data_IF_167547567494
#
_entry.id   IF_167547567494
#
_cell.length_a   1.000
_cell.length_b   1.000
_cell.length_c   1.000
_cell.angle_alpha   90.00
_cell.angle_beta   90.00
_cell.angle_gamma   90.00
#
_symmetry.space_group_name_H-M   'P 1'
#
loop_
_entity.id
_entity.type
_entity.pdbx_description
1 polymer ?
#
# COMPACT_ATOMS: atom_id res chain seq x y z
N UNK A 1 -23.65 22.24 23.07
CA UNK A 1 -23.62 21.23 23.64
C UNK A 1 -24.38 20.31 23.41
N UNK A 2 -24.53 19.30 22.54
CA UNK A 2 -25.12 17.91 22.79
C UNK A 2 -25.27 17.49 23.82
N UNK A 3 -26.76 17.10 24.66
CA UNK A 3 -26.26 16.72 26.30
C UNK A 3 -26.64 15.50 26.07
N UNK A 4 -25.01 15.18 26.69
CA UNK A 4 -24.71 13.44 26.64
C UNK A 4 -26.00 12.66 27.17
N UNK A 5 -26.96 13.16 27.88
CA UNK A 5 -27.91 12.47 28.21
C UNK A 5 -29.00 12.07 27.42
N UNK A 6 -29.19 12.38 26.00
CA UNK A 6 -29.44 12.11 24.81
C UNK A 6 -29.73 10.58 24.60
N UNK A 7 -27.68 10.43 24.72
CA UNK A 7 -27.35 9.00 24.41
C UNK A 7 -28.13 7.60 24.53
N UNK A 8 -28.34 7.09 25.85
CA UNK A 8 -29.24 5.97 26.34
C UNK A 8 -30.59 5.84 24.65
N UNK A 9 -31.47 6.92 24.55
CA UNK A 9 -32.41 7.26 23.78
C UNK A 9 -31.91 6.99 22.46
N UNK A 10 -31.39 7.64 22.03
CA UNK A 10 -30.42 7.84 20.42
C UNK A 10 -30.20 5.86 20.44
N UNK A 11 -29.31 5.31 21.34
CA UNK A 11 -28.96 4.28 20.55
C UNK A 11 -30.27 3.51 20.75
N UNK A 12 -31.38 3.34 21.96
CA UNK A 12 -32.64 2.38 21.43
C UNK A 12 -32.93 3.01 20.05
N UNK A 13 -33.34 3.85 19.77
CA UNK A 13 -33.96 4.34 18.43
C UNK A 13 -32.90 3.99 17.77
N UNK A 14 -31.49 4.11 17.38
CA UNK A 14 -31.13 3.31 16.48
C UNK A 14 -31.71 1.88 16.30
N UNK A 15 -31.42 1.20 17.61
CA UNK A 15 -31.69 -0.16 17.29
C UNK A 15 -33.24 -0.61 16.98
N UNK A 16 -34.12 0.47 17.48
CA UNK A 16 -35.47 0.01 16.73
C UNK A 16 -35.92 0.77 15.24
N UNK A 17 -35.19 1.90 15.36
CA UNK A 17 -35.64 1.85 13.72
C UNK A 17 -35.02 1.13 12.44
N UNK A 18 -35.48 1.53 11.64
CA UNK A 18 -34.25 1.40 9.77
C UNK A 18 -34.45 2.51 9.07
N UNK A 19 -33.67 2.29 8.05
CA UNK A 19 -33.58 3.23 7.08
C UNK A 19 -33.35 4.97 7.29
N UNK A 20 -34.15 6.08 6.71
CA UNK A 20 -33.59 7.14 6.96
C UNK A 20 -33.76 7.64 8.39
N UNK A 21 -34.65 7.03 9.30
CA UNK A 21 -34.51 7.67 10.75
C UNK A 21 -33.33 6.72 11.22
N UNK A 22 -33.38 6.05 11.42
CA UNK A 22 -31.85 5.34 11.89
C UNK A 22 -30.34 6.35 11.32
N UNK A 23 -30.81 6.35 10.14
CA UNK A 23 -29.60 6.85 9.43
C UNK A 23 -29.18 8.58 10.08
N UNK A 24 -30.20 8.94 10.62
CA UNK A 24 -30.52 10.28 11.36
C UNK A 24 -29.63 10.28 12.81
N UNK A 25 -29.98 9.16 13.04
CA UNK A 25 -30.14 8.79 14.54
C UNK A 25 -28.10 8.45 14.58
N UNK A 26 -28.17 7.68 13.70
CA UNK A 26 -26.61 7.32 13.76
C UNK A 26 -25.53 8.29 13.43
N UNK A 27 -26.20 9.98 12.61
CA UNK A 27 -25.24 10.92 12.52
C UNK A 27 -25.29 11.80 13.65
N UNK A 28 -26.67 11.81 14.87
CA UNK A 28 -26.52 12.29 16.04
C UNK A 28 -25.73 11.92 17.22
N UNK A 29 -25.32 10.14 16.65
CA UNK A 29 -24.54 9.72 18.13
C UNK A 29 -23.26 9.54 17.45
N UNK A 30 -22.92 10.16 15.96
CA UNK A 30 -21.43 10.21 15.73
C UNK A 30 -20.96 11.58 15.51
N UNK A 31 -21.44 12.42 16.29
CA UNK A 31 -21.44 13.86 16.44
C UNK A 31 -20.66 13.75 18.05
N UNK A 32 -20.55 12.37 18.91
CA UNK A 32 -20.43 12.46 19.99
C UNK A 32 -18.80 11.87 20.02
N UNK A 33 -18.31 11.79 19.03
CA UNK A 33 -16.91 10.64 18.43
C UNK A 33 -16.12 11.91 18.38
N UNK A 34 -15.14 12.03 19.59
CA UNK A 34 -14.51 10.59 19.37
C UNK A 34 -15.06 9.82 21.09
N UNK A 35 -15.71 10.99 22.14
CA UNK A 35 -16.14 10.62 23.22
C UNK A 35 -17.27 9.77 23.42
N UNK A 36 -17.37 9.14 22.43
CA UNK A 36 -18.87 8.14 22.85
C UNK A 36 -18.51 7.22 23.71
N UNK A 37 -17.58 6.67 23.75
CA UNK A 37 -17.22 5.19 24.64
C UNK A 37 -17.06 5.73 26.21
N UNK A 38 -16.30 7.12 26.24
CA UNK A 38 -16.14 7.15 27.48
C UNK A 38 -17.35 8.17 27.71
N UNK A 39 -18.28 8.84 27.01
CA UNK A 39 -19.64 9.39 27.64
C UNK A 39 -21.03 7.80 27.69
N UNK A 40 -20.73 7.10 27.02
CA UNK A 40 -21.35 5.62 27.32
C UNK A 40 -21.07 5.47 28.96
N UNK A 41 -19.86 5.22 29.54
CA UNK A 41 -19.27 4.74 30.55
C UNK A 41 -19.74 6.02 31.57
N UNK A 42 -19.86 6.90 31.41
CA UNK A 42 -19.81 8.11 32.57
C UNK A 42 -21.34 7.89 32.88
N UNK A 43 -22.44 7.45 32.02
CA UNK A 43 -23.69 7.57 32.27
C UNK A 43 -24.43 6.28 32.52
N UNK A 44 -23.20 5.33 32.70
CA UNK A 44 -23.62 3.85 33.17
C UNK A 44 -24.05 2.71 32.33
N UNK A 45 -24.41 3.24 31.17
CA UNK A 45 -25.16 2.16 29.94
C UNK A 45 -24.64 1.31 30.08
N UNK A 46 -25.36 -0.09 30.18
CA UNK A 46 -25.54 -0.84 29.68
C UNK A 46 -25.57 -1.42 28.10
N UNK A 47 -24.81 -1.77 27.29
CA UNK A 47 -25.22 -1.85 25.54
C UNK A 47 -25.64 -3.33 25.30
N UNK A 48 -26.48 -3.59 24.53
CA UNK A 48 -26.55 -4.54 23.68
C UNK A 48 -25.94 -4.97 22.78
N UNK A 49 -25.75 -6.14 22.39
CA UNK A 49 -24.61 -6.95 21.27
C UNK A 49 -24.77 -5.56 19.69
N UNK A 50 -26.12 -4.93 19.44
CA UNK A 50 -26.33 -4.47 18.37
C UNK A 50 -25.59 -2.77 18.56
N UNK A 51 -26.29 -2.47 19.95
CA UNK A 51 -25.82 -1.02 20.11
C UNK A 51 -24.24 -1.24 20.30
N UNK A 52 -23.56 -1.72 21.55
CA UNK A 52 -21.77 -2.12 20.91
C UNK A 52 -21.29 -1.98 19.56
N UNK A 53 -22.05 -2.97 19.07
CA UNK A 53 -21.59 -3.00 16.93
C UNK A 53 -21.82 -1.51 16.83
N UNK A 54 -23.04 -0.86 16.42
CA UNK A 54 -22.91 0.83 16.59
C UNK A 54 -21.83 1.36 16.90
N UNK A 55 -21.84 1.67 18.26
CA UNK A 55 -20.72 2.41 18.88
C UNK A 55 -19.29 2.15 18.37
N UNK A 56 -19.00 0.86 18.15
CA UNK A 56 -17.93 0.48 17.49
C UNK A 56 -17.69 0.77 16.34
N UNK A 57 -18.94 0.82 15.64
CA UNK A 57 -18.50 1.19 13.84
C UNK A 57 -18.69 2.78 13.97
N UNK A 58 -19.60 3.48 14.85
CA UNK A 58 -19.26 5.03 14.75
C UNK A 58 -17.43 5.55 15.59
N UNK A 59 -16.96 4.80 16.28
CA UNK A 59 -15.92 5.38 16.50
C UNK A 59 -14.77 4.94 15.35
N UNK A 60 -14.85 3.38 15.00
CA UNK A 60 -14.15 3.49 13.61
C UNK A 60 -13.84 4.40 12.60
N UNK A 61 -15.33 5.15 12.21
CA UNK A 61 -15.50 5.84 11.15
C UNK A 61 -15.22 7.14 11.23
N UNK A 62 -15.28 7.35 12.55
CA UNK A 62 -14.70 8.84 12.93
C UNK A 62 -12.81 8.74 13.01
N UNK A 63 -12.11 7.42 13.76
CA UNK A 63 -11.04 7.56 13.29
C UNK A 63 -10.49 7.43 12.15
N UNK A 64 -11.41 6.70 11.14
CA UNK A 64 -11.08 6.74 10.02
C UNK A 64 -10.71 8.17 8.97
N UNK A 65 -12.00 8.78 9.37
CA UNK A 65 -12.28 10.17 8.83
C UNK A 65 -11.00 11.23 9.32
N UNK A 66 -10.94 10.75 10.54
CA UNK A 66 -9.68 12.08 11.58
C UNK A 66 -8.29 11.21 10.54
N UNK A 67 -8.11 10.43 10.46
CA UNK A 67 -6.69 9.57 9.60
C UNK A 67 -6.86 10.28 7.83
N UNK A 68 -8.08 10.48 7.89
CA UNK A 68 -7.90 10.77 6.24
C UNK A 68 -7.77 12.26 6.34
N UNK A 69 -8.53 13.21 6.80
CA UNK A 69 -8.22 14.66 6.98
C UNK A 69 -6.79 14.99 7.25
N UNK A 70 -6.21 14.40 8.31
CA UNK A 70 -4.68 14.20 8.72
C UNK A 70 -3.94 13.96 7.29
N UNK A 71 -3.94 13.30 6.91
CA UNK A 71 -3.59 12.28 5.64
C UNK A 71 -3.80 13.99 4.39
N UNK A 72 -4.70 14.20 3.89
CA UNK A 72 -4.56 15.53 3.32
C UNK A 72 -3.45 16.33 3.36
N UNK A 73 -3.65 16.47 4.48
CA UNK A 73 -2.82 18.12 5.37
C UNK A 73 -1.48 17.33 5.18
N UNK A 74 -1.09 16.40 5.18
CA UNK A 74 0.37 15.99 5.52
C UNK A 74 1.13 15.85 4.05
N UNK A 75 0.07 14.99 3.20
CA UNK A 75 0.68 15.16 1.98
C UNK A 75 0.57 16.82 1.09
N UNK A 76 -0.03 17.89 1.18
CA UNK A 76 0.29 19.50 1.24
C UNK A 76 1.81 19.56 1.63
N UNK A 77 2.45 18.93 2.19
CA UNK A 77 3.63 19.34 2.61
C UNK A 77 4.81 19.62 1.48
N UNK A 78 5.38 20.61 1.20
CA UNK A 78 6.36 20.80 0.24
C UNK A 78 7.41 20.01 0.14
N UNK A 79 8.04 19.92 1.24
CA UNK A 79 9.11 19.00 1.88
C UNK A 79 9.14 17.85 1.54
N UNK A 80 9.58 16.96 0.29
CA UNK A 80 9.51 15.63 0.39
C UNK A 80 9.90 14.78 1.57
N UNK A 81 11.04 15.29 2.12
CA UNK A 81 11.79 14.62 3.36
C UNK A 81 10.52 14.28 4.18
N UNK A 82 9.95 15.62 4.83
CA UNK A 82 9.08 15.91 5.80
C UNK A 82 7.79 15.41 5.79
N UNK A 83 7.25 15.85 4.04
CA UNK A 83 6.18 14.68 3.92
C UNK A 83 5.99 12.89 3.86
N UNK A 84 7.52 12.69 3.85
CA UNK A 84 7.75 11.06 3.50
C UNK A 84 7.46 10.63 5.33
N UNK A 85 8.60 11.31 6.35
CA UNK A 85 8.21 11.14 7.30
C UNK A 85 6.94 11.66 8.22
N UNK A 86 6.21 12.18 7.76
CA UNK A 86 4.61 12.72 8.51
C UNK A 86 4.07 11.64 8.17
N UNK A 87 3.94 10.72 7.28
CA UNK A 87 3.40 9.49 6.42
C UNK A 87 3.47 8.72 7.34
N UNK A 88 5.03 8.06 6.96
CA UNK A 88 5.76 7.37 8.06
C UNK A 88 4.97 7.03 9.59
N UNK A 89 5.10 8.26 10.65
CA UNK A 89 4.49 8.72 11.25
C UNK A 89 3.14 8.25 11.50
N UNK A 90 2.42 8.67 10.84
CA UNK A 90 0.92 8.47 10.77
C UNK A 90 0.57 7.00 10.53
N UNK A 91 0.90 6.43 9.35
CA UNK A 91 1.06 4.78 9.56
C UNK A 91 1.12 3.99 10.76
N UNK A 92 2.58 4.70 11.68
CA UNK A 92 3.10 4.05 12.58
C UNK A 92 1.91 3.77 14.15
N UNK A 93 1.34 5.61 14.16
CA UNK A 93 0.48 5.75 15.31
C UNK A 93 -0.87 4.88 14.68
N UNK A 94 -1.52 4.48 13.20
CA UNK A 94 -2.54 3.77 13.38
C UNK A 94 -2.25 2.49 13.48
N UNK A 95 -1.12 2.15 13.67
CA UNK A 95 -0.55 0.50 13.88
C UNK A 95 -0.62 0.51 15.66
N UNK A 96 -0.70 1.38 16.16
CA UNK A 96 0.20 0.91 17.64
C UNK A 96 -1.52 1.47 18.66
N UNK A 97 -2.58 0.86 18.21
CA UNK A 97 -3.77 0.65 19.09
C UNK A 97 -3.52 0.25 20.60
N UNK A 98 -2.13 -0.05 21.23
CA UNK A 98 -2.50 -0.25 22.74
C UNK A 98 -0.87 0.81 23.29
N UNK A 99 -0.10 0.93 22.82
CA UNK A 99 0.83 1.78 23.02
C UNK A 99 1.66 2.68 22.21
N UNK A 100 1.45 4.30 22.65
CA UNK A 100 1.78 5.37 21.62
C UNK A 100 3.38 4.82 21.22
N UNK A 101 3.85 4.68 20.42
CA UNK A 101 5.06 4.85 19.98
C UNK A 101 5.85 6.09 19.84
N UNK A 102 7.00 6.07 20.54
CA UNK A 102 7.82 7.46 20.43
C UNK A 102 7.88 8.02 18.75
N UNK A 103 7.78 9.33 18.56
CA UNK A 103 8.07 9.89 17.59
C UNK A 103 8.96 9.49 16.56
N UNK A 104 8.37 9.45 15.27
CA UNK A 104 9.41 8.89 14.20
C UNK A 104 10.56 9.62 14.20
N UNK A 105 10.14 10.66 14.53
CA UNK A 105 11.16 12.24 14.03
C UNK A 105 12.57 12.15 15.36
N UNK A 106 11.65 11.85 16.29
CA UNK A 106 13.05 11.66 17.87
C UNK A 106 13.58 10.24 17.29
N UNK A 107 13.45 9.48 16.96
CA UNK A 107 14.27 8.74 16.30
C UNK A 107 15.25 8.47 15.33
N UNK A 108 14.69 9.16 14.55
CA UNK A 108 15.25 9.30 13.29
C UNK A 108 16.55 10.58 13.80
N UNK A 109 16.12 11.92 14.48
CA UNK A 109 17.39 12.53 15.09
C UNK A 109 18.28 11.96 16.50
N UNK A 110 17.97 10.81 16.79
CA UNK A 110 19.17 10.25 17.72
C UNK A 110 20.09 9.55 17.20
N UNK A 111 19.67 8.83 16.06
CA UNK A 111 20.41 8.23 15.03
C UNK A 111 21.22 8.92 14.23
N UNK A 112 21.28 10.34 13.87
CA UNK A 112 21.60 11.64 13.40
C UNK A 112 22.54 11.86 14.38
N UNK A 113 22.07 12.04 15.51
CA UNK A 113 23.16 12.60 16.63
C UNK A 113 24.15 11.49 17.04
N UNK A 114 23.74 10.19 17.21
CA UNK A 114 25.00 9.27 17.58
C UNK A 114 25.86 8.77 16.20
N UNK A 115 25.20 9.37 15.20
CA UNK A 115 26.48 9.04 13.60
C UNK A 115 27.46 10.16 14.16
N UNK A 116 26.58 11.55 14.33
CA UNK A 116 27.60 12.69 14.57
C UNK A 116 28.68 12.61 15.74
N UNK A 117 28.94 11.52 16.64
CA UNK A 117 29.77 11.33 17.77
C UNK A 117 31.34 10.89 17.16
N UNK A 118 30.63 10.23 16.20
CA UNK A 118 32.23 9.02 15.42
C UNK A 118 32.49 9.15 13.97
N UNK A 119 31.70 10.74 13.20
CA UNK A 119 31.90 11.09 11.99
C UNK A 119 31.90 12.73 11.85
N UNK A 120 33.26 13.06 11.69
CA UNK A 120 32.98 14.67 11.47
C UNK A 120 32.42 14.96 10.53
N UNK A 121 32.70 14.08 9.38
CA UNK A 121 32.05 14.91 7.93
C UNK A 121 31.25 13.44 7.41
N UNK A 122 29.88 14.14 7.24
CA UNK A 122 28.93 12.92 6.77
C UNK A 122 28.78 12.30 5.22
N UNK A 123 29.17 10.85 5.26
CA UNK A 123 29.29 9.73 4.34
C UNK A 123 28.48 9.30 4.02
N UNK A 124 27.66 8.82 2.73
CA UNK A 124 26.57 8.08 2.50
C UNK A 124 27.10 6.67 2.79
N UNK A 125 28.14 6.35 2.46
CA UNK A 125 28.68 4.54 2.82
C UNK A 125 29.19 4.27 4.39
N UNK A 126 29.59 5.89 5.00
CA UNK A 126 29.81 5.37 5.95
C UNK A 126 28.45 5.71 7.02
N UNK A 127 27.25 6.46 6.80
CA UNK A 127 25.64 6.03 7.36
C UNK A 127 25.53 4.68 6.68
N UNK A 128 25.34 4.32 6.08
CA UNK A 128 24.76 3.12 5.62
C UNK A 128 25.42 2.18 6.32
N UNK A 129 26.68 2.06 5.99
CA UNK A 129 27.48 1.16 7.10
C UNK A 129 27.14 1.32 8.56
N UNK A 130 26.89 2.21 9.48
CA UNK A 130 26.51 2.90 10.55
C UNK A 130 25.21 2.01 10.85
N UNK A 131 24.15 2.03 9.57
CA UNK A 131 22.55 2.12 10.11
C UNK A 131 22.63 0.60 10.13
N UNK A 132 23.27 -0.21 8.81
CA UNK A 132 23.02 -0.95 8.53
C UNK A 132 23.54 -2.10 9.48
N UNK A 133 24.73 -2.08 10.06
CA UNK A 133 25.65 -2.98 10.62
C UNK A 133 25.96 -2.57 12.19
N UNK A 134 26.72 -1.20 12.10
CA UNK A 134 26.97 -0.80 13.78
C UNK A 134 25.53 -0.84 14.37
N UNK A 135 24.47 0.13 13.70
CA UNK A 135 22.97 -0.18 14.33
C UNK A 135 22.33 -1.69 14.34
N UNK A 136 22.59 -2.28 12.88
CA UNK A 136 21.97 -3.69 13.30
C UNK A 136 20.71 -3.23 12.58
N UNK A 137 20.54 -2.56 11.69
CA UNK A 137 18.69 -2.74 11.36
C UNK A 137 18.93 -3.38 10.22
N UNK A 138 18.45 -4.27 9.78
CA UNK A 138 18.25 -5.17 8.49
C UNK A 138 16.79 -5.64 7.96
N UNK A 139 17.37 -6.46 6.80
CA UNK A 139 16.53 -6.51 6.07
C UNK A 139 15.33 -8.09 6.59
N UNK A 140 14.18 -8.42 6.75
CA UNK A 140 13.49 -9.53 6.91
C UNK A 140 12.66 -10.15 6.10
N UNK A 141 12.95 -11.42 5.84
CA UNK A 141 12.57 -12.42 4.83
C UNK A 141 11.60 -13.60 5.47
N UNK A 142 11.70 -14.01 6.98
CA UNK A 142 10.92 -14.40 7.55
C UNK A 142 8.99 -13.81 7.58
N UNK A 143 8.36 -14.56 7.54
CA UNK A 143 6.87 -13.53 7.59
C UNK A 143 6.59 -12.45 6.47
N UNK A 144 7.23 -12.58 5.79
CA UNK A 144 7.24 -10.96 5.00
C UNK A 144 6.22 -10.48 4.72
N UNK A 145 4.76 -11.10 4.90
CA UNK A 145 3.48 -10.61 4.34
C UNK A 145 3.24 -9.48 5.99
N UNK A 146 4.06 -9.45 7.18
CA UNK A 146 3.55 -9.22 8.20
C UNK A 146 3.28 -7.77 8.19
N UNK A 147 1.99 -7.01 8.50
CA UNK A 147 2.32 -5.34 8.21
C UNK A 147 3.27 -4.56 8.92
N UNK A 148 3.56 -5.18 10.03
CA UNK A 148 4.59 -4.55 10.93
C UNK A 148 5.54 -4.41 10.61
N UNK A 149 6.07 -5.01 9.54
CA UNK A 149 7.51 -4.69 8.44
C UNK A 149 7.57 -3.32 7.65
N UNK A 150 6.79 -3.02 7.40
CA UNK A 150 6.31 -1.68 6.44
C UNK A 150 6.26 -0.41 7.63
N UNK A 151 5.71 -0.71 9.05
CA UNK A 151 6.14 0.25 9.93
C UNK A 151 7.27 0.93 10.36
N UNK A 152 8.05 2.01 10.72
CA UNK A 152 9.10 2.58 10.69
C UNK A 152 9.54 1.93 12.20
N UNK A 153 9.26 2.47 12.92
CA UNK A 153 8.66 2.69 14.13
C UNK A 153 9.27 1.33 14.29
N UNK A 154 8.50 0.14 14.52
CA UNK A 154 9.16 -1.47 14.31
C UNK A 154 10.32 -1.36 13.74
N UNK A 155 10.67 -1.22 12.47
CA UNK A 155 12.13 -1.12 12.21
C UNK A 155 12.95 -0.62 12.70
N UNK A 156 12.60 0.36 13.65
CA UNK A 156 13.89 0.85 14.20
C UNK A 156 13.85 0.62 15.87
N UNK A 157 13.30 0.27 16.29
CA UNK A 157 12.54 -0.91 17.44
C UNK A 157 13.16 -2.50 17.39
N UNK A 158 12.63 -2.58 16.46
CA UNK A 158 13.18 -4.24 16.62
C UNK A 158 14.27 -4.42 15.09
N UNK A 159 14.59 -3.35 14.88
CA UNK A 159 15.80 -3.39 14.17
C UNK A 159 15.18 -4.38 12.35
N UNK A 160 14.24 -4.68 11.85
CA UNK A 160 13.81 -5.51 11.39
C UNK A 160 13.01 -4.53 10.69
N UNK A 161 12.81 -4.65 9.31
CA UNK A 161 11.92 -4.12 8.04
C UNK A 161 11.60 -4.23 6.80
N UNK A 162 11.03 -4.02 6.10
CA UNK A 162 10.58 -3.93 4.40
C UNK A 162 12.05 -3.02 4.10
N UNK A 163 12.59 -3.96 2.55
CA UNK A 163 13.19 -2.69 1.56
C UNK A 163 13.35 -1.23 1.37
N UNK A 164 12.33 -1.01 1.38
CA UNK A 164 11.40 0.75 1.03
C UNK A 164 11.36 0.98 2.78
N UNK A 165 10.98 0.48 3.55
CA UNK A 165 10.79 0.96 4.78
C UNK A 165 12.44 1.15 5.14
N UNK A 166 13.31 0.56 5.24
CA UNK A 166 14.95 0.84 5.79
C UNK A 166 15.30 1.89 4.66
N UNK A 167 14.78 2.18 3.42
CA UNK A 167 15.57 2.93 2.74
C UNK A 167 14.89 4.13 2.93
N UNK A 168 13.78 4.56 3.16
CA UNK A 168 13.33 5.36 4.05
C UNK A 168 14.03 6.20 5.61
N UNK A 169 14.42 5.05 6.19
CA UNK A 169 15.26 5.45 7.37
C UNK A 169 16.40 5.99 6.53
N UNK A 170 16.76 5.49 6.19
CA UNK A 170 18.58 5.83 5.66
C UNK A 170 18.43 6.96 4.85
N UNK A 171 17.61 7.51 3.67
CA UNK A 171 16.96 9.31 3.19
C UNK A 171 16.68 9.88 4.56
N UNK A 172 15.71 9.70 5.24
CA UNK A 172 15.55 10.57 6.28
C UNK A 172 16.65 10.81 7.46
N UNK A 173 17.21 9.72 7.95
CA UNK A 173 18.70 10.18 8.45
C UNK A 173 19.82 10.64 8.01
N UNK A 174 19.62 10.62 6.56
CA UNK A 174 20.57 11.63 5.74
C UNK A 174 20.31 12.93 5.37
N UNK A 175 18.94 13.19 5.03
CA UNK A 175 18.74 14.66 5.24
C UNK A 175 18.98 15.28 6.42
N UNK A 176 18.75 14.92 7.71
CA UNK A 176 19.42 15.38 8.85
C UNK A 176 20.80 15.55 9.12
N UNK A 177 21.45 14.76 8.17
CA UNK A 177 23.27 14.71 8.46
C UNK A 177 23.56 15.64 7.23
N UNK A 178 22.35 16.33 6.14
CA UNK A 178 22.49 17.25 4.66
C UNK A 178 23.19 16.34 3.80
N UNK A 179 23.17 14.82 4.11
CA UNK A 179 23.20 14.07 2.53
C UNK A 179 22.20 14.27 1.80
N UNK A 180 22.69 14.40 0.36
CA UNK A 180 21.45 14.06 -0.52
C UNK A 180 22.04 12.58 -0.81
N UNK A 181 20.58 11.77 -0.27
CA UNK A 181 20.01 10.58 -0.58
C UNK A 181 19.09 10.33 -1.51
N UNK A 182 18.74 9.67 -2.08
CA UNK A 182 16.96 9.54 -2.56
C UNK A 182 17.07 8.06 -3.32
N UNK A 183 15.74 7.53 -3.50
CA UNK A 183 15.03 6.26 -3.63
C UNK A 183 15.59 5.63 -5.02
N UNK A 184 15.77 4.82 -5.50
CA UNK A 184 16.09 3.95 -5.95
C UNK A 184 14.79 2.41 -6.92
N UNK A 185 14.01 3.05 -7.44
CA UNK A 185 12.71 2.28 -7.88
C UNK A 185 13.49 0.99 -9.03
N UNK A 186 13.94 -0.09 -8.25
CA UNK A 186 14.24 -1.63 -8.81
C UNK A 186 13.17 -2.52 -8.71
N UNK A 187 12.84 -3.26 -10.00
CA UNK A 187 11.48 -4.07 -9.87
C UNK A 187 11.71 -5.09 -8.94
N UNK A 188 10.55 -5.44 -8.42
CA UNK A 188 10.70 -6.42 -7.71
C UNK A 188 11.69 -5.97 -6.04
N UNK A 189 12.23 -5.06 -5.97
CA UNK A 189 12.70 -4.16 -4.64
C UNK A 189 13.28 -3.01 -4.41
N UNK A 190 13.61 -2.30 -3.68
CA UNK A 190 13.63 -0.89 -3.62
C UNK A 190 15.34 -0.76 -2.83
N UNK A 191 15.89 0.65 -3.06
CA UNK A 191 17.30 0.91 -3.16
C UNK A 191 17.49 2.08 -3.19
N UNK A 192 18.50 2.50 -2.12
CA UNK A 192 18.81 3.91 -1.96
C UNK A 192 19.59 4.32 -3.06
N UNK A 193 20.19 5.40 -3.47
CA UNK A 193 20.68 6.58 -4.35
C UNK A 193 21.77 7.49 -3.36
N UNK A 194 23.28 7.60 -4.32
CA UNK A 194 23.44 9.10 -3.43
C UNK A 194 24.40 9.44 -4.41
N UNK A 195 24.64 10.63 -5.51
CA UNK A 195 25.85 11.53 -6.42
C UNK A 195 27.00 11.65 -5.31
N UNK A 196 27.97 10.67 -5.72
CA UNK A 196 29.43 11.21 -5.09
C UNK A 196 30.39 11.50 -6.18
N UNK A 197 31.03 12.44 -5.50
CA UNK A 197 32.60 12.37 -6.90
C UNK A 197 33.15 11.24 -7.37
N UNK A 198 32.82 10.73 -7.95
CA UNK A 198 33.22 9.58 -8.97
C UNK A 198 31.79 9.06 -9.54
N UNK A 199 30.67 9.21 -9.38
CA UNK A 199 29.22 9.09 -9.97
C UNK A 199 28.43 8.43 -9.33
N UNK A 200 27.49 7.99 -9.59
CA UNK A 200 25.93 7.34 -8.52
C UNK A 200 26.73 5.81 -7.96
N UNK A 201 26.52 5.88 -6.37
CA UNK A 201 26.61 4.80 -5.73
C UNK A 201 24.99 4.01 -4.98
N UNK A 202 24.68 2.87 -6.05
CA UNK A 202 23.18 2.43 -5.08
C UNK A 202 23.62 1.83 -4.30
N UNK A 203 22.64 1.50 -3.08
CA UNK A 203 23.08 1.23 -1.57
C UNK A 203 22.01 0.43 -1.64
N UNK A 204 21.83 -1.04 -0.93
CA UNK A 204 21.15 -2.06 -1.03
C UNK A 204 20.59 -2.06 1.05
N UNK A 205 19.73 -0.77 1.15
CA UNK A 205 19.85 -1.17 2.86
C UNK A 205 18.63 -2.24 3.05
N UNK A 206 18.46 -3.27 2.00
CA UNK A 206 18.19 -4.54 3.02
C UNK A 206 18.68 -5.83 3.12
N UNK A 207 20.15 -5.48 2.61
CA UNK A 207 20.74 -6.37 2.31
C UNK A 207 22.53 -5.64 2.91
N UNK A 208 22.10 -5.44 3.82
CA UNK A 208 22.92 -4.54 5.30
C UNK A 208 23.81 -3.67 4.92
N UNK A 209 23.56 -2.93 4.11
CA UNK A 209 24.18 -1.56 3.52
C UNK A 209 24.80 -1.48 2.27
N UNK A 210 24.63 -2.82 1.71
CA UNK A 210 25.62 -2.83 0.44
C UNK A 210 25.78 -2.08 -0.67
N UNK A 211 26.96 -1.79 -0.61
CA UNK A 211 27.45 -0.39 -1.55
C UNK A 211 27.78 -0.97 -3.32
N UNK A 212 27.17 -0.42 -4.24
CA UNK A 212 27.56 -0.92 -5.24
C UNK A 212 27.07 0.42 -6.39
N UNK A 213 28.10 0.33 -8.19
CA UNK A 213 27.60 0.68 -9.56
C UNK A 213 26.56 0.38 -9.77
N UNK A 214 25.84 0.89 -10.74
CA UNK A 214 24.88 0.49 -11.65
C UNK A 214 25.37 -0.75 -12.39
N UNK A 215 26.22 -0.48 -13.08
CA UNK A 215 27.12 -1.63 -13.96
C UNK A 215 26.90 -3.27 -12.83
N UNK A 216 27.26 -2.80 -12.10
CA UNK A 216 27.19 -4.02 -10.91
C UNK A 216 25.68 -4.27 -10.51
N UNK A 217 25.45 -3.42 -10.05
CA UNK A 217 23.33 -3.53 -10.12
C UNK A 217 22.77 -4.17 -11.44
N UNK A 218 23.28 -3.96 -12.41
CA UNK A 218 22.66 -4.89 -14.10
C UNK A 218 23.13 -6.19 -13.75
N UNK A 219 24.37 -6.48 -13.30
CA UNK A 219 24.80 -7.99 -13.66
C UNK A 219 23.83 -8.63 -12.44
N UNK A 220 23.75 -8.27 -11.33
CA UNK A 220 22.76 -9.07 -10.27
C UNK A 220 21.68 -9.07 -10.28
N UNK A 221 20.62 -7.85 -10.96
CA UNK A 221 19.39 -7.65 -11.31
C UNK A 221 18.79 -8.52 -12.61
N UNK A 222 19.63 -8.61 -13.50
CA UNK A 222 19.10 -9.14 -14.85
C UNK A 222 18.12 -7.74 -15.57
N UNK A 223 18.42 -6.82 -14.64
CA UNK A 223 18.05 -4.93 -15.44
C UNK A 223 18.65 -4.43 -16.47
N UNK A 224 18.67 -4.55 -17.86
CA UNK A 224 19.24 -4.37 -18.60
C UNK A 224 20.12 -2.81 -18.29
N UNK A 225 21.55 -2.10 -18.52
CA UNK A 225 21.74 -1.21 -17.34
C UNK A 225 21.43 0.00 -18.18
N UNK A 226 20.77 0.38 -19.78
CA UNK A 226 20.49 1.69 -19.78
C UNK A 226 18.83 2.15 -19.07
N UNK A 227 18.22 0.84 -19.14
CA UNK A 227 17.05 1.01 -17.75
C UNK A 227 17.18 1.29 -16.60
N UNK A 228 18.64 1.06 -15.94
CA UNK A 228 19.22 1.35 -14.79
C UNK A 228 19.51 2.63 -14.14
N UNK A 229 20.11 3.23 -15.46
CA UNK A 229 20.59 4.61 -15.78
C UNK A 229 19.28 5.63 -15.76
N UNK A 230 18.26 5.58 -16.53
CA UNK A 230 16.61 5.37 -16.48
C UNK A 230 16.22 5.90 -15.04
N UNK A 231 16.23 4.84 -14.28
CA UNK A 231 15.88 4.58 -13.22
C UNK A 231 16.41 5.82 -12.06
N UNK A 232 17.70 5.46 -12.34
CA UNK A 232 18.62 6.61 -11.81
C UNK A 232 18.40 7.85 -11.91
N UNK A 233 18.29 8.18 -13.32
CA UNK A 233 17.54 9.75 -13.39
C UNK A 233 15.98 10.43 -13.11
N UNK A 234 15.45 9.71 -12.37
CA UNK A 234 13.92 9.85 -12.02
C UNK A 234 13.71 9.09 -11.08
N UNK A 235 14.34 9.54 -9.83
CA UNK A 235 14.52 8.99 -8.75
C UNK A 235 12.91 8.66 -8.39
N UNK A 236 12.18 8.00 -7.90
CA UNK A 236 10.70 7.89 -7.00
C UNK A 236 10.65 8.95 -6.16
N UNK A 237 9.63 9.45 -6.09
CA UNK A 237 9.00 11.34 -5.28
C UNK A 237 8.54 10.80 -4.15
N UNK A 238 8.45 11.43 -2.97
CA UNK A 238 7.75 10.51 -1.22
C UNK A 238 6.19 10.31 -2.01
N UNK A 239 5.94 10.76 -2.30
CA UNK A 239 4.03 10.38 -2.85
C UNK A 239 4.52 8.93 -3.08
N UNK A 240 5.20 8.71 -4.89
CA UNK A 240 5.63 7.78 -4.77
C UNK A 240 5.87 6.15 -4.01
N UNK A 241 6.50 6.70 -2.70
CA UNK A 241 7.36 5.92 -2.29
C UNK A 241 5.78 5.32 -1.05
N UNK A 242 4.94 6.54 -0.64
CA UNK A 242 4.30 6.46 0.46
C UNK A 242 3.07 5.45 -0.04
N UNK A 243 3.34 5.78 -1.45
CA UNK A 243 1.94 4.70 -2.18
C UNK A 243 2.56 3.37 -2.17
N UNK A 244 3.47 2.89 -2.60
CA UNK A 244 3.99 1.97 -2.11
C UNK A 244 4.34 1.16 -1.06
N UNK A 245 4.37 1.97 -0.12
CA UNK A 245 4.32 1.21 1.41
C UNK A 245 2.73 1.45 2.00
N UNK A 246 1.95 1.69 1.60
CA UNK A 246 0.36 1.61 1.47
C UNK A 246 -0.04 0.26 1.16
N UNK A 247 0.52 0.48 -0.56
CA UNK A 247 0.35 -1.13 -1.00
C UNK A 247 1.25 -2.50 -0.24
N UNK A 248 1.95 -2.07 -0.13
CA UNK A 248 2.80 -3.39 1.26
C UNK A 248 2.23 -3.57 2.33
N UNK A 249 1.30 -2.84 3.06
CA UNK A 249 0.24 -2.78 3.86
C UNK A 249 -1.04 -3.28 3.29
N UNK A 250 -1.52 -2.93 2.54
CA UNK A 250 -2.47 -3.55 1.90
C UNK A 250 -2.74 -4.82 1.50
N UNK A 251 -1.73 -5.41 0.92
CA UNK A 251 -1.23 -7.02 1.06
C UNK A 251 -1.06 -7.39 1.88
N UNK A 252 -0.30 -7.00 3.28
CA UNK A 252 -0.35 -7.66 4.41
C UNK A 252 -1.14 -7.95 5.34
N UNK A 253 -2.10 -7.14 5.40
CA UNK A 253 -3.68 -7.14 6.25
C UNK A 253 -4.13 -7.66 5.48
N UNK A 254 -4.35 -7.69 4.28
CA UNK A 254 -5.37 -8.54 3.75
C UNK A 254 -4.70 -10.11 3.82
N UNK A 255 -3.90 -10.11 3.16
CA UNK A 255 -3.29 -12.16 3.59
C UNK A 255 -3.69 -12.32 5.24
N UNK A 256 -3.58 -11.38 6.19
CA UNK A 256 -4.00 -11.82 7.55
C UNK A 256 -5.51 -11.65 7.59
N UNK A 257 -6.22 -11.49 6.70
CA UNK A 257 -7.58 -11.65 7.27
C UNK A 257 -8.03 -10.16 7.80
N UNK A 258 -7.30 -9.07 7.89
CA UNK A 258 -7.45 -7.77 8.47
C UNK A 258 -8.30 -6.87 7.66
N UNK A 259 -9.23 -6.77 7.41
CA UNK A 259 -9.82 -6.12 6.38
C UNK A 259 -10.43 -4.56 6.51
N UNK A 260 -10.91 -4.45 7.64
CA UNK A 260 -10.88 -3.12 8.39
C UNK A 260 -9.33 -1.79 7.72
N UNK A 261 -8.13 -2.84 8.60
CA UNK A 261 -7.10 -1.40 7.82
C UNK A 261 -6.87 -1.90 6.44
N UNK A 262 -7.06 -3.05 5.84
CA UNK A 262 -7.21 -2.82 4.19
C UNK A 262 -8.11 -1.66 3.79
N UNK A 263 -9.61 -1.74 4.26
CA UNK A 263 -10.53 -0.68 3.83
C UNK A 263 -10.12 0.91 4.28
N UNK A 264 -9.26 1.03 5.41
CA UNK A 264 -8.44 2.11 5.74
C UNK A 264 -7.17 2.80 5.04
N UNK A 265 -6.16 1.57 4.58
CA UNK A 265 -5.25 2.07 3.85
C UNK A 265 -5.41 2.40 2.16
N UNK A 266 -6.55 1.04 1.86
CA UNK A 266 -6.71 1.38 0.51
C UNK A 266 -7.38 2.93 0.17
N UNK A 267 -8.09 3.56 1.17
CA UNK A 267 -8.59 4.75 1.47
C UNK A 267 -7.64 5.97 1.53
N UNK A 268 -6.43 5.79 2.18
CA UNK A 268 -5.48 6.81 2.25
C UNK A 268 -4.73 6.89 0.89
N UNK A 269 -4.41 5.68 0.03
CA UNK A 269 -4.26 5.49 -1.02
C UNK A 269 -4.64 6.28 -2.54
N UNK A 270 -6.01 5.82 -2.05
CA UNK A 270 -6.93 7.23 -2.87
C UNK A 270 -6.49 8.36 -2.96
N UNK A 271 -6.32 8.74 -1.85
CA UNK A 271 -6.00 10.17 -1.22
C UNK A 271 -4.33 10.74 -2.05
N UNK A 272 -4.37 9.69 -1.58
CA UNK A 272 -2.27 9.99 -1.92
C UNK A 272 -2.52 10.54 -3.34
N UNK A 273 -2.80 9.32 -4.82
CA UNK A 273 -3.34 9.80 -5.93
C UNK A 273 -4.21 10.79 -6.37
N UNK A 274 -4.79 11.23 -5.59
CA UNK A 274 -5.76 12.47 -6.05
C UNK A 274 -5.15 13.82 -6.58
N UNK A 275 -3.44 14.21 -6.14
CA UNK A 275 -3.40 15.20 -6.39
C UNK A 275 -2.21 15.27 -7.79
N UNK A 276 -2.23 14.07 -8.47
CA UNK A 276 -1.71 14.29 -10.07
C UNK A 276 -0.30 13.81 -9.69
N UNK A 277 -0.01 12.78 -9.81
CA UNK A 277 0.52 12.00 -10.32
C UNK A 277 0.07 11.09 -11.01
N UNK A 278 -0.32 11.93 -12.46
CA UNK A 278 -0.46 10.35 -13.47
C UNK A 278 0.31 10.24 -13.92
N UNK A 279 1.22 9.32 -13.28
CA UNK A 279 2.44 8.80 -14.05
C UNK A 279 2.70 7.35 -13.47
N UNK A 280 2.19 6.82 -14.48
CA UNK A 280 2.76 5.56 -14.01
C UNK A 280 1.66 3.90 -13.60
N UNK A 281 0.55 4.66 -14.10
CA UNK A 281 -0.44 3.40 -14.16
C UNK A 281 -1.12 3.75 -15.67
N UNK A 282 -0.91 2.84 -16.92
CA UNK A 282 -1.39 2.85 -17.80
C UNK A 282 -1.28 4.38 -18.69
N UNK A 283 0.26 4.51 -20.11
CA UNK A 283 0.55 4.88 -21.31
C UNK A 283 0.95 3.42 -22.12
N UNK A 284 0.61 2.12 -21.63
CA UNK A 284 0.39 1.23 -22.44
C UNK A 284 -1.03 1.03 -22.80
N UNK A 285 -1.12 0.85 -23.91
CA UNK A 285 -2.75 0.08 -24.42
C UNK A 285 -2.68 -1.39 -24.48
N UNK A 286 -2.97 -1.83 -23.34
CA UNK A 286 -3.37 -3.45 -23.57
C UNK A 286 -4.08 -4.09 -24.39
N UNK A 287 -4.20 -4.72 -25.10
CA UNK A 287 -4.79 -5.61 -26.18
C UNK A 287 -6.27 -5.52 -25.35
N UNK A 288 -6.23 -6.05 -24.36
CA UNK A 288 -7.59 -6.24 -23.36
C UNK A 288 -7.87 -5.03 -21.88
N UNK A 289 -7.73 -4.32 -22.06
CA UNK A 289 -8.13 -3.58 -21.04
C UNK A 289 -8.52 -3.92 -19.75
N UNK A 290 -8.71 -3.55 -18.54
CA UNK A 290 -9.41 -4.27 -17.48
C UNK A 290 -10.66 -3.86 -17.73
N UNK A 291 -11.84 -4.76 -17.31
CA UNK A 291 -13.04 -5.17 -17.53
C UNK A 291 -13.36 -5.27 -19.12
N UNK A 292 -12.60 -5.74 -20.09
CA UNK A 292 -13.36 -6.41 -21.61
C UNK A 292 -13.37 -7.39 -21.21
N UNK A 293 -14.19 -7.93 -21.58
CA UNK A 293 -14.89 -9.32 -22.04
C UNK A 293 -14.04 -9.90 -22.91
N UNK A 294 -13.74 -11.09 -22.69
CA UNK A 294 -12.83 -12.17 -23.49
C UNK A 294 -13.52 -13.32 -23.35
N UNK A 295 -12.73 -14.11 -24.57
CA UNK A 295 -13.08 -15.76 -24.18
C UNK A 295 -11.90 -16.31 -24.84
N UNK A 296 -11.41 -17.35 -23.75
CA UNK A 296 -10.62 -18.15 -24.11
C UNK A 296 -10.54 -19.08 -26.09
N UNK A 297 -9.05 -19.06 -26.52
CA UNK A 297 -9.18 -19.54 -27.86
C UNK A 297 -9.25 -20.81 -27.86
N UNK A 298 -8.51 -21.76 -27.42
CA UNK A 298 -8.40 -22.68 -26.89
C UNK A 298 -9.87 -23.97 -26.33
N UNK A 299 -9.76 -23.16 -25.10
CA UNK A 299 -10.97 -23.85 -23.90
C UNK A 299 -12.72 -23.00 -24.23
N UNK A 300 -12.43 -22.28 -24.78
CA UNK A 300 -13.73 -21.71 -25.46
C UNK A 300 -14.71 -20.45 -24.19
N UNK A 301 -14.10 -20.68 -22.78
CA UNK A 301 -14.78 -19.68 -21.74
C UNK A 301 -14.76 -18.44 -21.95
N UNK A 302 -15.89 -18.05 -21.72
CA UNK A 302 -15.85 -16.48 -21.17
C UNK A 302 -15.17 -15.87 -19.85
N UNK A 303 -15.13 -14.24 -19.94
CA UNK A 303 -14.36 -13.69 -18.65
C UNK A 303 -14.06 -12.79 -18.71
N UNK A 304 -13.94 -12.16 -17.73
CA UNK A 304 -13.73 -10.58 -17.35
C UNK A 304 -12.49 -10.06 -17.15
N UNK A 305 -11.72 -9.10 -18.12
CA UNK A 305 -10.33 -9.74 -17.39
C UNK A 305 -10.48 -8.30 -16.32
N UNK A 306 -9.62 -8.82 -15.18
CA UNK A 306 -9.62 -7.92 -13.76
C UNK A 306 -8.73 -7.36 -14.07
N UNK A 307 -7.57 -7.67 -14.26
CA UNK A 307 -5.68 -7.21 -14.46
C UNK A 307 -4.74 -7.70 -15.31
N UNK A 308 -3.94 -6.96 -15.42
CA UNK A 308 -2.52 -7.31 -16.44
C UNK A 308 -1.58 -7.17 -16.24
N UNK A 309 -0.51 -8.10 -16.05
CA UNK A 309 1.09 -7.94 -15.98
C UNK A 309 1.65 -8.19 -17.28
N UNK A 310 2.69 -7.26 -17.47
CA UNK A 310 2.90 -6.82 -19.01
C UNK A 310 3.86 -8.25 -19.61
N UNK A 311 4.49 -9.70 -18.29
CA UNK A 311 4.74 -10.44 -18.68
C UNK A 311 4.33 -11.64 -17.71
N UNK A 312 4.67 -13.25 -17.37
CA UNK A 312 4.40 -13.76 -16.91
C UNK A 312 5.14 -13.56 -16.03
N UNK A 313 4.05 -13.07 -14.83
CA UNK A 313 3.87 -13.22 -13.22
C UNK A 313 4.24 -14.61 -12.66
N UNK A 314 3.38 -15.71 -13.09
CA UNK A 314 3.04 -16.38 -12.28
C UNK A 314 4.11 -17.79 -11.98
N UNK A 315 4.26 -18.85 -11.22
CA UNK A 315 5.18 -20.03 -11.35
C UNK A 315 5.50 -20.96 -12.67
N UNK A 316 6.78 -21.53 -12.16
CA UNK A 316 6.83 -22.42 -13.27
C UNK A 316 6.26 -23.67 -13.58
N UNK A 317 5.18 -24.06 -12.79
CA UNK A 317 4.68 -25.25 -12.71
C UNK A 317 3.18 -25.04 -13.00
N UNK A 318 2.58 -23.39 -12.65
CA UNK A 318 2.01 -23.02 -13.83
C UNK A 318 2.06 -23.25 -15.49
N UNK A 319 3.19 -22.77 -15.85
CA UNK A 319 3.35 -22.57 -17.44
C UNK A 319 3.08 -23.73 -17.67
N UNK A 320 3.96 -25.47 -16.76
CA UNK A 320 3.81 -26.57 -17.66
C UNK A 320 2.80 -27.45 -17.32
N UNK A 321 1.70 -26.84 -16.99
CA UNK A 321 0.21 -27.03 -17.43
C UNK A 321 -0.64 -26.61 -18.50
N UNK A 322 0.03 -25.70 -18.98
CA UNK A 322 -0.33 -25.12 -20.06
C UNK A 322 0.17 -25.80 -21.52
N UNK A 323 -0.75 -26.69 -22.49
CA UNK A 323 0.07 -26.55 -24.02
C UNK A 323 -1.52 -26.48 -24.90
N UNK A 324 -0.37 -25.72 -25.95
CA UNK A 324 0.67 -25.15 -26.14
C UNK A 324 1.51 -23.69 -25.10
N UNK A 325 2.82 -24.31 -24.06
CA UNK A 325 2.83 -22.95 -23.65
C UNK A 325 3.37 -22.06 -24.00
N UNK A 326 2.41 -20.84 -23.96
CA UNK A 326 2.63 -19.58 -23.98
C UNK A 326 4.00 -19.26 -23.77
N UNK A 327 4.24 -18.48 -24.57
CA UNK A 327 5.37 -17.39 -24.49
C UNK A 327 5.39 -16.45 -22.96
N UNK A 328 5.97 -16.27 -21.98
CA UNK A 328 6.46 -15.08 -21.22
C UNK A 328 6.32 -14.43 -21.62
N UNK A 329 7.51 -13.05 -22.42
CA UNK A 329 7.29 -12.03 -22.71
C UNK A 329 6.46 -11.44 -23.71
N UNK A 330 5.03 -11.54 -23.09
CA UNK A 330 3.76 -10.73 -23.70
C UNK A 330 2.75 -10.91 -22.53
N UNK A 331 1.71 -9.75 -22.49
CA UNK A 331 0.98 -9.55 -21.76
C UNK A 331 0.55 -10.80 -21.15
N UNK A 332 -0.09 -11.10 -19.95
CA UNK A 332 -0.87 -12.01 -19.34
C UNK A 332 -2.18 -11.27 -18.49
N UNK A 333 -3.06 -12.43 -18.27
CA UNK A 333 -4.25 -11.58 -18.02
C UNK A 333 -4.98 -12.29 -17.23
N UNK A 334 -4.99 -11.52 -16.11
CA UNK A 334 -6.22 -12.22 -14.60
C UNK A 334 -7.34 -12.25 -15.31
N UNK A 335 -8.71 -13.02 -14.51
CA UNK A 335 -10.12 -13.15 -15.55
C UNK A 335 -10.33 -13.82 -14.51
N UNK A 336 -11.81 -13.31 -14.34
CA UNK A 336 -13.03 -14.10 -13.63
C UNK A 336 -13.81 -14.47 -14.92
N UNK A 337 -13.95 -16.19 -15.18
CA UNK A 337 -14.50 -16.81 -15.37
C UNK A 337 -15.63 -17.04 -15.56
N UNK A 338 -16.69 -16.79 -15.90
CA UNK A 338 -18.19 -16.54 -16.32
C UNK A 338 -18.76 -18.13 -15.95
N UNK A 339 -19.81 -18.28 -15.22
CA UNK A 339 -20.34 -18.75 -14.89
C UNK A 339 -20.15 -20.02 -13.51
N UNK A 340 -18.72 -19.27 -13.15
CA UNK A 340 -17.95 -20.28 -12.18
C UNK A 340 -17.45 -19.34 -10.93
N UNK A 341 -16.60 -19.85 -9.90
CA UNK A 341 -16.30 -19.55 -9.01
C UNK A 341 -14.42 -19.14 -9.16
N UNK A 342 -14.24 -19.64 -9.46
CA UNK A 342 -12.34 -19.67 -10.26
C UNK A 342 -12.14 -18.64 -11.44
N UNK A 343 -10.79 -17.91 -10.99
CA UNK A 343 -9.97 -17.08 -11.55
C UNK A 343 -9.05 -17.55 -12.01
N UNK A 344 -8.34 -17.31 -13.45
CA UNK A 344 -7.68 -17.78 -14.38
C UNK A 344 -6.58 -16.62 -14.52
N UNK A 345 -4.92 -16.93 -15.21
CA UNK A 345 -4.41 -16.10 -15.53
C UNK A 345 -4.04 -16.71 -16.84
N UNK A 346 -4.11 -16.01 -17.76
CA UNK A 346 -4.11 -16.16 -19.23
C UNK A 346 -3.23 -15.74 -20.24
N UNK A 347 -2.55 -16.01 -21.40
CA UNK A 347 -2.15 -14.77 -22.17
C UNK A 347 -2.28 -14.43 -23.36
N UNK A 348 -2.26 -13.39 -23.52
CA UNK A 348 -2.71 -12.51 -24.34
C UNK A 348 -3.70 -13.65 -25.65
N UNK A 349 -2.20 -14.36 -26.41
CA UNK A 349 -2.10 -15.16 -27.67
C UNK A 349 -3.34 -15.99 -27.06
N UNK A 350 -3.92 -16.54 -26.65
CA UNK A 350 -4.75 -17.34 -26.31
C UNK A 350 -6.13 -16.37 -26.03
N UNK A 351 -6.62 -15.59 -25.80
CA UNK A 351 -7.65 -14.41 -26.12
C UNK A 351 -8.43 -13.95 -27.58
N UNK A 352 -9.74 -13.67 -27.13
CA UNK A 352 -10.29 -13.15 -28.58
C UNK A 352 -11.04 -12.29 -27.26
N UNK A 353 -11.75 -11.12 -28.34
CA UNK A 353 -12.76 -10.60 -28.00
C UNK A 353 -14.46 -11.20 -27.67
N UNK A 354 -15.03 -10.79 -26.51
CA UNK A 354 -16.52 -11.61 -26.62
C UNK A 354 -17.44 -10.41 -26.95
N UNK A 355 -18.04 -10.88 -28.31
CA UNK A 355 -18.62 -9.92 -28.29
C UNK A 355 -20.52 -10.15 -28.15
N UNK A 356 -20.56 -10.72 -27.27
CA UNK A 356 -22.40 -11.29 -26.71
C UNK A 356 -23.52 -10.70 -25.91
N UNK A 357 -22.47 -9.27 -25.55
CA UNK A 357 -23.36 -8.61 -24.64
C UNK A 357 -23.63 -9.03 -23.54
N UNK A 358 -23.73 -10.23 -22.94
CA UNK A 358 -24.24 -11.26 -22.40
C UNK A 358 -23.17 -10.66 -20.94
N UNK A 359 -23.66 -10.63 -19.84
CA UNK A 359 -23.42 -10.30 -18.41
C UNK A 359 -22.45 -11.80 -17.60
N UNK A 360 -21.35 -11.25 -16.87
CA UNK A 360 -20.23 -12.22 -16.39
C UNK A 360 -20.94 -12.41 -15.62
N UNK A 361 -21.33 -13.83 -15.00
CA UNK A 361 -21.77 -14.05 -13.75
C UNK A 361 -20.88 -14.84 -13.03
N UNK A 362 -19.91 -13.90 -12.08
CA UNK A 362 -18.82 -14.51 -10.92
C UNK A 362 -18.98 -13.81 -10.07
N UNK A 363 -18.69 -14.34 -8.63
CA UNK A 363 -18.99 -13.71 -7.52
C UNK A 363 -18.04 -12.21 -7.48
N UNK A 364 -17.38 -12.26 -7.68
CA UNK A 364 -16.28 -11.11 -7.35
C UNK A 364 -16.19 -10.16 -8.67
N UNK A 365 -17.26 -10.29 -9.37
CA UNK A 365 -17.65 -8.75 -10.34
C UNK A 365 -17.81 -8.02 -9.65
N UNK A 366 -18.75 -7.74 -8.48
CA UNK A 366 -19.52 -6.57 -7.65
C UNK A 366 -18.00 -6.09 -6.74
N UNK A 367 -17.08 -6.98 -6.22
CA UNK A 367 -15.74 -6.32 -5.79
C UNK A 367 -14.85 -5.35 -6.33
N UNK A 368 -14.91 -5.95 -8.09
CA UNK A 368 -13.89 -5.29 -8.83
C UNK A 368 -14.29 -4.16 -9.76
N UNK A 369 -15.87 -4.15 -10.09
CA UNK A 369 -16.82 -3.33 -11.64
C UNK A 369 -17.72 -2.58 -10.72
N UNK A 370 -17.59 -1.72 -11.11
CA UNK A 370 -19.53 -1.25 -11.45
C UNK A 370 -20.18 -1.32 -12.55
N UNK A 371 -21.50 -1.46 -12.79
CA UNK A 371 -21.29 -1.98 -14.36
C UNK A 371 -22.29 -0.44 -14.57
N UNK A 372 -21.40 -0.02 -15.89
CA UNK A 372 -21.80 0.69 -16.73
C UNK A 372 -22.96 1.21 -17.26
N UNK A 373 -23.35 2.50 -17.78
CA UNK A 373 -24.52 3.37 -18.30
C UNK A 373 -24.68 2.00 -19.21
N UNK A 374 -24.15 1.51 -20.04
CA UNK A 374 -24.20 0.82 -21.27
C UNK A 374 -23.69 -0.60 -21.02
N UNK A 375 -23.72 -1.35 -20.26
CA UNK A 375 -23.70 -2.57 -19.56
C UNK A 375 -21.68 -2.81 -19.79
N UNK A 376 -21.28 -1.83 -20.00
CA UNK A 376 -19.52 -2.25 -20.14
C UNK A 376 -18.92 -2.08 -18.49
N UNK A 377 -18.15 -2.97 -18.11
CA UNK A 377 -17.85 -3.07 -16.99
C UNK A 377 -16.81 -2.20 -16.69
N UNK A 378 -16.86 -1.13 -15.55
CA UNK A 378 -16.45 0.01 -15.33
C UNK A 378 -15.06 -0.76 -13.96
N UNK A 379 -13.92 -0.71 -14.28
CA UNK A 379 -13.17 -1.20 -13.29
C UNK A 379 -12.93 -0.23 -11.89
N UNK A 380 -12.99 -0.69 -10.66
CA UNK A 380 -12.85 0.18 -9.72
C UNK A 380 -11.88 0.72 -9.12
N UNK A 381 -11.39 0.78 -8.14
CA UNK A 381 -9.76 1.34 -7.59
C UNK A 381 -9.35 0.25 -6.49
N UNK A 382 -10.27 -1.40 -6.68
CA UNK A 382 -9.82 -2.18 -5.75
C UNK A 382 -8.80 -2.84 -5.92
N UNK A 383 -7.77 -3.30 -5.77
CA UNK A 383 -6.75 -3.28 -6.44
C UNK A 383 -7.08 -5.17 -6.45
N UNK A 384 -6.02 -6.10 -7.76
CA UNK A 384 -5.98 -7.28 -7.58
C UNK A 384 -5.08 -8.00 -7.10
N UNK A 385 -5.02 -8.71 -5.77
CA UNK A 385 -4.19 -9.66 -5.35
C UNK A 385 -3.87 -10.99 -4.88
N UNK A 386 -4.53 -11.08 -6.47
CA UNK A 386 -4.95 -13.10 -6.25
C UNK A 386 -3.35 -13.44 -7.19
N UNK A 387 -1.99 -13.58 -6.71
CA UNK A 387 -1.00 -14.67 -7.49
C UNK A 387 -1.54 -15.70 -7.25
N UNK A 388 -2.18 -16.89 -8.04
CA UNK A 388 -1.77 -18.02 -7.92
C UNK A 388 -0.77 -19.04 -8.27
#
# INVERSE_FOLDING_TARGET
MQEINQIPFLLKLAEAESGKVRAHVLEELAAFCPHLDEAIAVLGVDLTPEQAFIVHTLNQNHQKQTYQERWKNLLNCPDESMMLESALDCISQIQSALFPYKSVGWMLDRLALDYRKYHKRPDPSELARFLFRTKGIRGIDEDYYNPLHSNINYALQEKKGLPITLAAIYMLVGFRLGLKIEGFNLPGHFLAQSCVRGGVLIFDCFREGMVMDLPQLASQSHVPLMQLYHLSRNPPSARTMIYRILRNLVTACFKHGQMEPVQLYSSLMKITNRHGEKDLIDSKSFHYPAGSLVKHSLFGYRGLVVDVDEQFEGDASHLAKLDPAPAKDQPWYHILVDGSNFTTYAAESQLCHDDSDREISHPLVTLFFKMGKNGHYIRNDEPWFWNQ
#
